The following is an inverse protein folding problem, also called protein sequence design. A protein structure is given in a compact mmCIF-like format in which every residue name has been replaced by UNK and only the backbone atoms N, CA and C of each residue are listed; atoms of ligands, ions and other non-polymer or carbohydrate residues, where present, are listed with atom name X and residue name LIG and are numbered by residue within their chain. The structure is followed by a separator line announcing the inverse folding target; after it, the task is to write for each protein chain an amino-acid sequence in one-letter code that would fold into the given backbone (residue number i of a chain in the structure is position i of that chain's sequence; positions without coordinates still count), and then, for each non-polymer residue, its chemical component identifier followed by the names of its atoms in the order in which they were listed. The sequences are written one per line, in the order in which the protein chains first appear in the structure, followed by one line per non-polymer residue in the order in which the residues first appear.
data_IF_884868783326
#
_entry.id   IF_884868783326
#
_cell.length_a   1.000
_cell.length_b   1.000
_cell.length_c   1.000
_cell.angle_alpha   90.00
_cell.angle_beta   90.00
_cell.angle_gamma   90.00
#
_symmetry.space_group_name_H-M   'P 1'
#
loop_
_entity.id
_entity.type
_entity.pdbx_description
1 polymer ?
#
# COMPACT_ATOMS: atom_id res chain seq x y z
N UNK A 1 23.48 -16.87 -14.31
CA UNK A 1 22.60 -15.11 -13.86
C UNK A 1 23.90 -14.38 -13.56
N UNK A 2 24.66 -13.57 -13.96
CA UNK A 2 25.78 -13.19 -13.18
C UNK A 2 26.08 -11.99 -12.25
N UNK A 3 26.53 -12.46 -11.35
CA UNK A 3 26.62 -11.22 -9.88
C UNK A 3 25.90 -10.19 -10.00
N UNK A 4 26.26 -9.52 -11.19
CA UNK A 4 25.65 -8.15 -10.92
C UNK A 4 24.40 -8.05 -11.44
N UNK A 5 23.43 -9.07 -12.43
CA UNK A 5 22.31 -9.39 -12.22
C UNK A 5 21.45 -9.53 -11.19
N UNK A 6 22.17 -10.32 -10.30
CA UNK A 6 21.43 -10.99 -8.78
C UNK A 6 21.68 -9.37 -7.53
N UNK A 7 22.85 -9.03 -7.89
CA UNK A 7 22.77 -7.36 -7.09
C UNK A 7 21.64 -6.93 -7.17
N UNK A 8 21.19 -6.53 -8.75
CA UNK A 8 20.34 -5.55 -8.97
C UNK A 8 19.28 -5.97 -9.02
N UNK A 9 18.50 -7.27 -9.07
CA UNK A 9 17.76 -7.78 -8.54
C UNK A 9 17.52 -7.76 -7.03
N UNK A 10 18.38 -8.28 -5.89
CA UNK A 10 17.98 -7.79 -4.71
C UNK A 10 18.00 -6.16 -4.03
N UNK A 11 18.67 -5.09 -4.97
CA UNK A 11 18.65 -3.62 -4.86
C UNK A 11 17.43 -3.51 -5.10
N UNK A 12 16.48 -3.52 -6.15
CA UNK A 12 15.20 -3.92 -6.69
C UNK A 12 14.37 -4.29 -5.64
N UNK A 13 14.67 -5.53 -4.87
CA UNK A 13 13.85 -5.99 -3.79
C UNK A 13 13.81 -5.21 -2.28
N UNK A 14 14.88 -4.35 -2.37
CA UNK A 14 15.24 -3.97 -1.15
C UNK A 14 14.48 -2.41 -1.01
N UNK A 15 14.58 -1.90 -1.82
CA UNK A 15 13.13 -0.73 -2.21
C UNK A 15 11.86 -0.73 -2.84
N UNK A 16 11.37 -1.85 -3.72
CA UNK A 16 10.30 -1.73 -3.43
C UNK A 16 9.20 -2.68 -3.16
N UNK A 17 9.82 -3.66 -2.28
CA UNK A 17 9.62 -4.79 -2.30
C UNK A 17 9.67 -6.12 -3.02
N UNK A 18 9.32 -7.54 -3.01
CA UNK A 18 9.54 -8.59 -3.84
C UNK A 18 8.11 -8.69 -4.07
N UNK A 19 8.00 -8.48 -5.60
CA UNK A 19 6.73 -8.50 -6.47
C UNK A 19 6.74 -8.45 -7.58
N UNK A 20 6.53 -8.75 -8.38
CA UNK A 20 5.67 -8.41 -10.27
C UNK A 20 4.71 -7.02 -10.04
N UNK A 21 3.84 -6.88 -9.97
CA UNK A 21 2.40 -6.21 -9.71
C UNK A 21 1.96 -5.94 -8.81
N UNK A 22 1.55 -4.96 -8.36
CA UNK A 22 0.55 -3.93 -7.32
C UNK A 22 -0.89 -4.31 -7.91
N UNK A 23 -1.80 -4.54 -7.22
CA UNK A 23 -3.29 -4.21 -7.63
C UNK A 23 -3.52 -3.71 -6.13
N UNK A 24 -4.08 -2.17 -6.24
CA UNK A 24 -4.69 -1.37 -5.61
C UNK A 24 -6.08 -1.92 -4.95
N UNK A 25 -6.78 -1.12 -4.59
CA UNK A 25 -8.35 -1.12 -3.75
C UNK A 25 -8.98 -3.28 -4.12
N UNK A 26 -8.17 -3.56 -4.11
CA UNK A 26 -8.90 -5.21 -4.11
C UNK A 26 -9.73 -5.30 -2.69
N UNK A 27 -10.92 -6.24 -2.95
CA UNK A 27 -11.68 -6.13 -1.46
C UNK A 27 -10.92 -7.36 -0.64
N UNK A 28 -11.24 -7.46 0.57
CA UNK A 28 -10.78 -8.45 1.42
C UNK A 28 -11.45 -9.80 0.56
N UNK A 29 -12.64 -10.19 0.56
CA UNK A 29 -13.29 -10.92 -0.03
C UNK A 29 -12.89 -11.34 -1.18
N UNK A 30 -12.48 -10.72 -2.00
CA UNK A 30 -11.53 -11.08 -3.25
C UNK A 30 -10.12 -11.61 -3.25
N UNK A 31 -9.26 -11.72 -1.79
CA UNK A 31 -8.33 -11.81 -1.78
C UNK A 31 -7.87 -13.37 -2.12
N UNK A 32 -8.67 -14.19 -1.78
CA UNK A 32 -8.92 -15.41 -2.44
C UNK A 32 -8.74 -15.98 -3.76
N UNK A 33 -9.09 -15.44 -4.52
CA UNK A 33 -9.26 -15.02 -5.97
C UNK A 33 -7.48 -15.11 -6.58
N UNK A 34 -6.50 -14.13 -6.02
CA UNK A 34 -5.22 -13.82 -6.30
C UNK A 34 -4.56 -14.64 -5.40
N UNK A 35 -4.68 -15.63 -4.45
CA UNK A 35 -4.25 -16.41 -3.86
C UNK A 35 -4.38 -18.00 -4.32
N UNK A 36 -5.22 -18.15 -4.98
CA UNK A 36 -6.04 -19.48 -5.94
C UNK A 36 -5.55 -19.25 -7.21
N UNK A 37 -4.87 -18.18 -7.64
CA UNK A 37 -4.64 -17.81 -9.05
C UNK A 37 -3.13 -18.61 -9.42
N UNK A 38 -3.31 -19.26 -10.87
CA UNK A 38 -2.18 -20.57 -11.37
C UNK A 38 -1.32 -19.38 -11.50
N UNK A 39 -1.11 -18.60 -12.12
CA UNK A 39 -0.10 -17.32 -12.55
C UNK A 39 0.46 -16.49 -11.06
N UNK A 40 -0.03 -16.76 -10.28
CA UNK A 40 0.31 -15.86 -9.28
C UNK A 40 1.16 -16.84 -7.95
N UNK A 41 2.22 -16.82 -8.13
CA UNK A 41 3.12 -17.63 -7.08
C UNK A 41 3.16 -17.31 -5.63
N UNK A 42 3.12 -16.14 -5.47
CA UNK A 42 2.52 -15.51 -4.33
C UNK A 42 2.23 -14.10 -3.97
N UNK A 43 1.91 -13.82 -2.86
CA UNK A 43 1.14 -12.42 -2.65
C UNK A 43 1.66 -11.77 -1.32
N UNK A 44 1.73 -11.09 -1.28
CA UNK A 44 1.48 -10.14 0.53
C UNK A 44 0.35 -8.90 0.41
N UNK A 45 0.21 -8.58 1.09
CA UNK A 45 -0.55 -7.22 1.23
C UNK A 45 -0.63 -6.58 2.23
N UNK A 46 -1.36 -5.07 1.95
CA UNK A 46 -1.78 -3.98 2.95
C UNK A 46 -2.49 -3.56 2.98
N UNK A 47 -2.57 -2.89 3.91
CA UNK A 47 -4.12 -2.54 4.20
C UNK A 47 -3.91 -1.05 5.37
N UNK A 48 -4.46 -0.61 4.41
CA UNK A 48 -4.60 1.40 4.46
C UNK A 48 -5.71 1.54 5.79
N UNK A 49 -5.65 2.43 6.64
CA UNK A 49 -6.17 2.14 8.27
C UNK A 49 -6.85 3.87 8.21
N UNK A 50 -6.02 4.77 7.65
CA UNK A 50 -6.10 6.03 7.58
C UNK A 50 -5.37 6.96 7.83
N UNK A 51 -5.68 8.10 8.49
CA UNK A 51 -4.56 9.13 8.18
C UNK A 51 -5.06 9.79 9.55
N UNK A 52 -3.65 10.30 10.33
CA UNK A 52 -3.81 10.68 11.93
C UNK A 52 -3.05 11.73 12.04
N UNK A 53 -3.51 13.02 12.80
CA UNK A 53 -2.50 14.20 12.68
C UNK A 53 -1.56 14.17 13.64
N UNK A 54 -0.68 14.26 13.10
CA UNK A 54 0.42 14.83 14.31
C UNK A 54 0.81 16.08 14.78
N UNK A 55 0.33 16.09 15.97
CA UNK A 55 0.64 17.48 16.78
C UNK A 55 2.47 17.49 17.22
N UNK A 56 2.57 19.46 16.46
CA UNK A 56 3.62 19.63 16.80
C UNK A 56 4.64 19.23 15.32
N UNK A 57 3.71 18.97 14.40
CA UNK A 57 5.03 18.09 13.14
C UNK A 57 5.30 20.21 12.87
N UNK A 58 6.36 19.67 11.90
CA UNK A 58 6.81 21.17 11.65
C UNK A 58 6.94 21.28 9.82
N UNK A 59 6.49 19.95 9.25
CA UNK A 59 6.46 19.74 7.84
C UNK A 59 5.04 19.94 7.76
N UNK A 60 4.58 21.47 7.13
CA UNK A 60 3.07 22.01 6.83
C UNK A 60 2.68 21.21 5.93
N UNK A 61 3.38 21.09 4.56
CA UNK A 61 3.06 19.22 3.39
C UNK A 61 2.90 18.38 3.99
N UNK A 62 3.36 17.79 5.25
CA UNK A 62 3.31 16.44 5.34
C UNK A 62 2.76 16.15 6.63
N UNK A 63 1.37 17.12 7.26
CA UNK A 63 1.65 16.87 8.16
C UNK A 63 0.49 15.95 9.54
N UNK A 64 0.51 14.27 8.80
CA UNK A 64 -0.10 13.47 9.02
C UNK A 64 0.91 12.31 9.32
N UNK A 65 0.48 10.88 10.07
CA UNK A 65 0.53 9.59 10.44
C UNK A 65 -0.24 8.89 9.18
N UNK A 66 0.34 8.42 8.11
CA UNK A 66 -0.37 7.25 7.54
C UNK A 66 -0.35 6.20 7.79
N UNK A 67 -1.38 5.29 9.03
CA UNK A 67 -1.77 4.43 9.40
C UNK A 67 -1.99 3.24 8.19
N UNK A 68 -0.72 2.30 7.87
CA UNK A 68 -1.33 1.02 7.49
C UNK A 68 -0.95 -0.44 8.54
N UNK A 69 -1.67 -1.37 8.03
CA UNK A 69 -1.41 -2.66 8.01
C UNK A 69 -1.05 -3.52 7.15
N UNK A 70 0.32 -4.65 7.85
CA UNK A 70 0.58 -5.78 7.51
C UNK A 70 0.65 -6.82 8.14
N UNK A 71 1.25 -7.89 7.53
CA UNK A 71 1.28 -9.26 8.83
C UNK A 71 3.08 -9.65 8.21
N UNK A 72 3.15 -10.90 8.90
CA UNK A 72 4.58 -11.42 8.82
C UNK A 72 5.56 -11.34 7.33
N UNK A 73 4.64 -11.93 6.32
CA UNK A 73 4.86 -11.51 5.11
C UNK A 73 4.57 -10.43 4.23
N UNK A 74 4.36 -9.29 4.84
CA UNK A 74 4.41 -7.96 4.48
C UNK A 74 5.48 -7.30 4.93
N UNK A 75 5.56 -7.68 6.35
CA UNK A 75 6.50 -7.02 6.98
C UNK A 75 8.35 -7.98 5.95
N UNK A 76 8.09 -8.74 6.07
CA UNK A 76 9.75 -10.10 5.41
C UNK A 76 9.34 -9.63 3.83
N UNK A 77 8.43 -9.11 3.36
CA UNK A 77 8.82 -9.29 1.41
C UNK A 77 8.31 -7.90 0.96
N UNK A 78 8.00 -6.80 2.01
CA UNK A 78 7.48 -5.80 2.06
C UNK A 78 8.84 -4.63 1.37
N UNK A 79 8.77 -3.46 1.25
CA UNK A 79 9.69 -2.42 1.23
C UNK A 79 10.46 -1.47 2.59
N UNK A 80 10.04 -2.94 3.65
CA UNK A 80 10.41 -1.93 4.81
C UNK A 80 12.22 -2.59 5.44
N UNK A 81 12.35 -1.74 5.88
CA UNK A 81 14.20 -1.63 6.39
C UNK A 81 13.88 -1.21 7.43
N UNK A 82 14.28 -2.24 8.79
CA UNK A 82 13.88 -1.87 10.03
C UNK A 82 15.47 -1.33 10.69
N UNK A 83 15.56 0.04 11.26
CA UNK A 83 17.05 0.29 11.82
C UNK A 83 17.08 0.26 13.16
N UNK A 84 16.11 -0.11 13.91
CA UNK A 84 16.07 0.09 15.38
C UNK A 84 15.01 -1.04 15.99
N UNK A 85 15.35 -1.51 17.12
CA UNK A 85 14.13 -2.72 17.35
C UNK A 85 13.50 -4.03 16.70
N UNK A 86 12.39 -4.26 16.65
CA UNK A 86 11.53 -5.01 15.89
C UNK A 86 10.74 -4.47 14.92
N UNK A 87 10.02 -5.59 14.24
CA UNK A 87 8.74 -5.05 13.25
C UNK A 87 7.61 -5.74 14.18
N UNK A 88 6.19 -4.88 14.28
CA UNK A 88 4.75 -5.14 14.84
C UNK A 88 4.48 -6.67 14.28
N UNK A 89 4.22 -7.20 16.15
CA UNK A 89 3.60 -8.73 16.03
C UNK A 89 2.23 -9.03 16.38
N UNK A 90 1.82 -7.77 16.50
CA UNK A 90 0.27 -7.55 17.33
C UNK A 90 -0.47 -6.12 17.09
N UNK A 91 -1.79 -6.33 16.66
CA UNK A 91 -2.13 -4.59 15.74
C UNK A 91 -2.19 -3.59 17.18
N UNK A 92 -1.51 -3.70 18.38
CA UNK A 92 -1.25 -3.08 19.39
C UNK A 92 0.31 -2.36 19.34
N UNK A 93 1.05 -2.89 18.50
CA UNK A 93 2.26 -2.05 18.12
C UNK A 93 2.25 -1.38 17.28
N UNK A 94 3.64 -0.81 16.67
CA UNK A 94 3.89 0.35 15.42
C UNK A 94 5.05 0.03 15.38
N UNK A 95 5.55 0.15 14.05
CA UNK A 95 6.68 0.89 13.38
C UNK A 95 6.82 2.03 12.69
N UNK A 96 7.57 2.97 13.11
CA UNK A 96 7.70 4.54 12.46
C UNK A 96 8.81 4.33 11.82
N UNK A 97 8.74 5.50 10.75
CA UNK A 97 9.86 6.05 9.48
C UNK A 97 10.76 6.53 10.53
N UNK A 98 12.08 6.65 10.21
CA UNK A 98 12.96 7.34 10.48
C UNK A 98 12.96 8.57 10.30
N UNK A 99 12.47 9.34 9.53
CA UNK A 99 12.65 10.71 8.60
C UNK A 99 11.13 11.35 9.01
N UNK A 100 10.37 10.70 10.14
CA UNK A 100 9.66 11.64 10.93
C UNK A 100 10.34 12.72 12.00
N UNK A 101 11.61 12.34 12.33
CA UNK A 101 12.10 13.14 13.45
C UNK A 101 12.86 13.77 12.08
N UNK A 102 14.23 13.21 11.48
CA UNK A 102 14.33 14.23 10.54
C UNK A 102 13.34 15.32 9.90
N UNK A 103 12.53 14.91 9.00
CA UNK A 103 11.85 16.02 8.16
C UNK A 103 10.50 16.70 8.95
N UNK A 104 9.98 15.66 9.87
CA UNK A 104 8.63 16.58 10.71
C UNK A 104 9.27 16.78 11.87
N UNK A 105 10.03 16.69 12.36
CA UNK A 105 10.35 16.98 13.63
C UNK A 105 9.78 16.34 15.22
N UNK A 106 9.50 15.12 14.71
CA UNK A 106 9.32 15.05 15.95
C UNK A 106 9.80 13.33 16.34
N UNK A 107 10.07 13.63 17.88
CA UNK A 107 11.06 12.63 18.42
C UNK A 107 10.58 11.40 19.34
N UNK A 108 9.77 10.63 18.47
CA UNK A 108 9.36 9.43 18.84
C UNK A 108 10.85 8.33 18.60
N UNK A 109 10.43 7.86 19.72
CA UNK A 109 11.51 6.23 20.33
C UNK A 109 10.79 5.20 20.33
N UNK A 110 11.91 3.95 19.92
CA UNK A 110 11.17 2.85 20.27
C UNK A 110 11.22 2.92 22.20
N UNK A 111 10.20 2.00 22.33
CA UNK A 111 9.42 1.96 23.76
C UNK A 111 8.27 3.01 24.07
N UNK A 112 7.87 3.97 23.08
CA UNK A 112 7.23 5.16 23.18
C UNK A 112 5.59 4.49 23.26
N UNK A 113 4.93 4.88 23.99
CA UNK A 113 3.45 5.01 23.87
C UNK A 113 2.80 6.15 22.96
N UNK A 114 1.93 5.67 22.06
CA UNK A 114 1.28 6.65 21.25
C UNK A 114 -0.23 6.68 21.20
N UNK A 115 -1.02 7.58 21.07
CA UNK A 115 -2.54 7.55 20.75
C UNK A 115 -2.75 8.16 19.32
N UNK A 116 -3.07 7.90 18.27
CA UNK A 116 -3.85 8.43 17.11
C UNK A 116 -5.08 8.40 16.81
N UNK A 117 -5.45 9.35 16.56
CA UNK A 117 -7.31 9.77 16.18
C UNK A 117 -6.89 9.34 14.52
N UNK A 118 -7.16 7.71 14.45
CA UNK A 118 -7.65 7.25 12.88
C UNK A 118 -8.39 7.83 11.95
N UNK A 119 -8.33 8.64 11.04
CA UNK A 119 -9.78 8.83 10.20
C UNK A 119 -9.25 8.91 8.87
N UNK A 120 -10.48 9.08 7.93
CA UNK A 120 -10.67 9.78 6.64
C UNK A 120 -10.19 11.30 6.68
N UNK A 121 -9.66 11.59 5.16
CA UNK A 121 -8.56 13.01 4.51
C UNK A 121 -10.17 13.36 3.86
N UNK A 122 -10.85 14.36 4.00
CA UNK A 122 -11.54 14.41 3.79
C UNK A 122 -12.00 16.50 3.00
N UNK A 123 -12.48 16.23 1.88
CA UNK A 123 -12.42 17.60 1.04
C UNK A 123 -13.77 18.27 1.51
N UNK A 124 -13.65 20.12 2.25
CA UNK A 124 -14.92 20.62 2.43
C UNK A 124 -15.52 21.23 1.61
N UNK A 125 -14.66 21.27 0.27
CA UNK A 125 -15.06 21.83 -0.91
C UNK A 125 -15.55 21.17 -2.64
N UNK A 126 -15.34 19.73 -2.19
CA UNK A 126 -15.54 18.28 -2.90
C UNK A 126 -16.46 17.98 -2.45
N UNK A 127 -16.74 18.03 -1.13
CA UNK A 127 -17.80 17.24 -0.32
C UNK A 127 -17.21 15.66 -0.13
N UNK A 128 -15.98 15.20 -0.53
CA UNK A 128 -15.57 14.08 -1.08
C UNK A 128 -14.32 13.17 0.22
N UNK A 129 -14.41 12.47 0.18
CA UNK A 129 -13.07 11.30 0.56
C UNK A 129 -11.76 12.00 -0.15
N UNK A 130 -10.46 12.11 0.27
CA UNK A 130 -9.60 12.40 -0.86
C UNK A 130 -8.66 10.82 -0.41
N UNK A 131 -7.68 10.64 -1.84
CA UNK A 131 -7.22 9.50 -2.26
C UNK A 131 -6.30 9.86 -1.52
N UNK A 132 -6.10 8.68 -0.79
CA UNK A 132 -4.23 8.46 -0.33
C UNK A 132 -2.85 8.86 -0.54
N UNK A 133 -3.31 8.90 -2.04
CA UNK A 133 -1.93 9.39 -2.48
C UNK A 133 -2.11 10.61 -2.84
N UNK A 134 -3.06 11.79 -2.57
CA UNK A 134 -3.21 13.03 -3.03
C UNK A 134 -2.19 13.99 -2.05
N UNK A 135 -1.82 14.89 -2.92
CA UNK A 135 -0.74 15.91 -1.89
C UNK A 135 -1.86 16.05 -1.00
N UNK A 136 -1.23 17.28 0.59
CA UNK A 136 -1.93 17.93 1.30
C UNK A 136 -2.39 19.29 0.83
N UNK A 137 -3.46 19.01 1.38
CA UNK A 137 -4.63 20.93 0.67
C UNK A 137 -5.30 21.56 1.89
N UNK A 138 -3.97 22.41 2.48
CA UNK A 138 -4.03 23.08 4.00
C UNK A 138 -5.17 23.68 4.02
N UNK A 139 -5.92 24.43 3.66
CA UNK A 139 -7.30 25.13 3.67
C UNK A 139 -8.85 24.20 3.49
N UNK A 140 -8.64 23.29 3.04
CA UNK A 140 -9.71 22.17 2.03
C UNK A 140 -10.08 20.84 2.76
N UNK A 141 -8.98 20.35 3.93
CA UNK A 141 -9.61 19.42 4.27
C UNK A 141 -9.20 19.56 5.62
N UNK A 142 -10.21 18.23 5.91
CA UNK A 142 -10.02 17.89 7.87
C UNK A 142 -10.16 16.03 8.07
N UNK A 143 -9.71 15.77 9.17
CA UNK A 143 -10.18 14.21 9.58
C UNK A 143 -11.75 14.16 10.06
N UNK A 144 -11.78 13.14 9.30
CA UNK A 144 -13.66 12.63 10.07
C UNK A 144 -13.52 11.01 10.10
N UNK A 145 -14.51 10.75 10.72
CA UNK A 145 -14.90 9.25 11.09
C UNK A 145 -13.58 8.77 12.21
N UNK A 146 -12.84 9.43 12.83
CA UNK A 146 -11.97 9.21 13.33
C UNK A 146 -12.10 8.16 14.79
N UNK A 147 -11.47 7.19 14.63
CA UNK A 147 -11.17 6.05 15.52
C UNK A 147 -9.95 6.14 16.28
N UNK A 148 -9.65 6.62 17.91
CA UNK A 148 -8.61 6.67 18.46
C UNK A 148 -8.28 5.39 18.76
N UNK A 149 -6.82 5.47 18.06
CA UNK A 149 -6.24 3.79 18.69
C UNK A 149 -4.80 4.63 19.54
N UNK A 150 -4.43 3.35 20.01
CA UNK A 150 -3.30 3.31 21.17
C UNK A 150 -2.13 2.43 20.59
N UNK A 151 -1.20 2.61 20.52
CA UNK A 151 0.27 2.15 20.08
C UNK A 151 1.18 2.13 20.94
N UNK A 152 2.32 1.34 20.95
CA UNK A 152 3.51 1.33 21.43
C UNK A 152 5.00 1.00 20.24
N UNK A 153 5.51 2.09 20.28
CA UNK A 153 6.67 1.93 19.11
C UNK A 153 7.67 0.83 18.99
N UNK A 154 7.57 0.09 18.46
CA UNK A 154 8.37 -1.15 18.45
C UNK A 154 9.93 -1.24 17.61
N UNK A 155 9.97 -0.33 16.43
CA UNK A 155 10.02 -0.42 15.51
C UNK A 155 10.81 1.21 14.71
N UNK A 156 11.68 1.31 14.44
CA UNK A 156 11.83 2.58 13.34
C UNK A 156 12.62 1.90 11.95
N UNK A 157 11.98 2.38 10.95
CA UNK A 157 12.34 1.80 9.73
C UNK A 157 13.35 2.79 9.21
N UNK A 158 13.46 2.52 7.87
CA UNK A 158 14.20 3.52 6.88
C UNK A 158 12.74 4.23 5.96
N UNK A 159 12.28 5.14 5.60
CA UNK A 159 11.46 5.96 4.82
C UNK A 159 11.23 4.46 3.96
N UNK A 160 9.89 4.24 3.90
CA UNK A 160 9.16 2.97 2.70
C UNK A 160 9.68 4.05 1.20
N UNK A 161 9.91 3.04 -0.05
CA UNK A 161 10.13 3.19 -1.25
C UNK A 161 9.30 4.16 -1.77
N UNK A 162 9.82 4.88 -2.93
CA UNK A 162 8.51 5.64 -3.83
C UNK A 162 7.17 5.40 -4.00
N UNK A 163 7.26 3.95 -4.66
CA UNK A 163 5.80 3.60 -4.81
C UNK A 163 4.94 2.86 -3.86
N UNK A 164 5.25 3.52 -2.52
CA UNK A 164 4.78 2.95 -0.94
C UNK A 164 4.18 4.73 -0.45
N UNK A 165 5.70 5.57 -0.48
CA UNK A 165 5.37 6.28 -0.11
C UNK A 165 5.69 8.00 -0.60
N UNK A 166 5.26 8.52 -1.86
CA UNK A 166 5.38 9.36 -2.51
C UNK A 166 6.41 10.63 -2.03
N UNK A 167 6.90 11.39 -2.57
CA UNK A 167 7.63 12.32 -2.24
C UNK A 167 6.02 14.07 -1.44
N UNK A 168 5.61 14.13 -2.14
CA UNK A 168 4.20 14.57 -2.16
C UNK A 168 3.20 14.00 -1.35
N UNK A 169 3.43 12.86 -0.47
CA UNK A 169 2.10 12.16 0.58
C UNK A 169 2.42 12.87 1.43
N UNK A 170 1.12 13.12 2.15
CA UNK A 170 0.64 13.82 2.78
C UNK A 170 0.93 13.48 4.32
N UNK A 171 0.87 12.16 4.49
CA UNK A 171 1.56 11.22 5.78
C UNK A 171 2.72 10.46 5.77
N UNK A 172 3.37 10.76 6.94
CA UNK A 172 4.33 9.26 6.84
C UNK A 172 3.99 8.44 7.50
N UNK A 173 4.40 7.28 6.70
CA UNK A 173 3.81 5.79 7.05
C UNK A 173 4.03 5.30 8.14
N UNK A 174 3.51 4.92 8.98
CA UNK A 174 3.20 3.85 9.91
C UNK A 174 2.61 2.62 9.98
N UNK A 175 3.27 1.80 10.44
CA UNK A 175 2.98 0.43 10.22
C UNK A 175 2.67 -0.41 11.47
N UNK A 176 1.43 -0.99 11.20
CA UNK A 176 1.03 -1.65 12.58
C UNK A 176 0.44 -3.52 11.61
N UNK A 177 0.40 -4.21 12.83
CA UNK A 177 0.01 -5.39 12.23
C UNK A 177 -1.07 -5.95 12.03
N UNK A 178 -1.95 -6.85 11.36
CA UNK A 178 -2.92 -6.97 11.25
C UNK A 178 -3.29 -8.53 11.39
N UNK A 179 -4.04 -8.81 12.47
CA UNK A 179 -4.52 -10.26 12.99
C UNK A 179 -5.35 -10.86 11.64
N UNK A 180 -5.98 -10.17 11.43
CA UNK A 180 -7.16 -10.29 9.77
C UNK A 180 -6.30 -10.61 8.89
N UNK A 181 -5.43 -10.08 8.29
CA UNK A 181 -4.03 -11.01 7.11
C UNK A 181 -3.29 -12.07 7.99
N UNK A 182 -2.99 -11.96 8.72
CA UNK A 182 -2.50 -13.22 9.30
C UNK A 182 -2.91 -14.43 9.41
N UNK A 183 -4.39 -14.59 9.86
CA UNK A 183 -5.48 -15.40 9.91
C UNK A 183 -5.02 -16.19 8.53
N UNK A 184 -5.83 -15.00 7.46
CA UNK A 184 -5.81 -15.33 5.88
C UNK A 184 -4.93 -16.44 5.35
N UNK A 185 -3.54 -15.73 5.81
CA UNK A 185 -2.25 -16.32 4.87
C UNK A 185 -2.28 -18.08 6.05
N UNK A 186 -2.58 -17.71 7.17
CA UNK A 186 -2.11 -19.06 7.73
C UNK A 186 -3.50 -19.84 7.33
N UNK A 187 -4.72 -19.58 7.17
CA UNK A 187 -5.44 -20.91 6.60
C UNK A 187 -6.53 -20.85 7.33
N UNK A 188 -6.51 -19.62 8.71
CA UNK A 188 -7.23 -20.18 9.88
C UNK A 188 -8.63 -19.45 9.61
N UNK A 189 -9.07 -18.30 8.13
CA UNK A 189 -9.67 -17.69 8.57
C UNK A 189 -10.01 -17.76 6.17
N UNK A 190 -11.08 -18.15 5.90
CA UNK A 190 -11.25 -18.28 4.56
C UNK A 190 -11.97 -16.74 3.65
N UNK A 191 -12.77 -15.84 4.56
CA UNK A 191 -13.36 -15.05 4.15
C UNK A 191 -13.33 -13.61 5.12
N UNK A 192 -12.87 -12.80 4.67
CA UNK A 192 -13.49 -11.33 5.42
C UNK A 192 -14.68 -10.96 5.97
N UNK A 193 -14.49 -10.68 6.88
CA UNK A 193 -15.90 -10.30 7.72
C UNK A 193 -16.88 -8.61 7.26
N UNK A 194 -16.01 -7.95 6.57
CA UNK A 194 -16.52 -6.65 6.26
C UNK A 194 -16.24 -6.63 4.61
N UNK A 195 -17.24 -6.36 3.86
CA UNK A 195 -17.51 -6.32 2.84
C UNK A 195 -16.76 -4.84 2.07
N UNK A 196 -16.46 -3.80 3.04
CA UNK A 196 -16.07 -2.76 2.12
C UNK A 196 -14.49 -2.50 2.36
N UNK A 197 -13.66 -2.83 3.68
CA UNK A 197 -12.53 -3.38 3.37
C UNK A 197 -11.46 -3.85 1.95
N UNK A 198 -10.73 -2.30 1.51
CA UNK A 198 -9.97 -2.87 0.39
C UNK A 198 -8.48 -3.10 1.11
N UNK A 199 -7.75 -3.72 0.00
CA UNK A 199 -6.32 -4.03 0.01
C UNK A 199 -5.43 -3.99 -0.89
N UNK A 200 -3.80 -3.73 -0.93
CA UNK A 200 -3.48 -3.86 -1.78
C UNK A 200 -2.64 -4.64 -1.86
N UNK A 201 -2.71 -5.62 -3.15
CA UNK A 201 -2.33 -6.87 -2.95
C UNK A 201 -0.92 -6.92 -4.11
N UNK A 202 0.02 -7.28 -3.66
CA UNK A 202 0.94 -7.19 -3.93
C UNK A 202 1.88 -8.78 -4.28
N UNK A 203 1.65 -9.12 -5.58
CA UNK A 203 1.79 -10.44 -6.30
C UNK A 203 3.00 -10.62 -7.61
N UNK A 204 3.49 -11.80 -6.66
CA UNK A 204 4.51 -11.93 -8.16
C UNK A 204 4.55 -13.71 -8.64
N UNK A 205 4.54 -13.18 -9.67
CA UNK A 205 3.89 -13.82 -10.84
C UNK A 205 4.85 -15.20 -11.06
N UNK A 206 4.49 -16.57 -11.41
CA UNK A 206 5.01 -17.71 -11.70
C UNK A 206 5.64 -17.35 -13.15
N UNK A 207 7.23 -18.00 -13.35
CA UNK A 207 8.03 -17.55 -14.33
C UNK A 207 7.66 -17.58 -15.71
N UNK A 208 6.05 -18.59 -15.98
CA UNK A 208 5.40 -18.33 -17.13
C UNK A 208 4.58 -17.29 -17.37
N UNK A 209 3.32 -16.91 -16.70
CA UNK A 209 2.92 -15.59 -16.38
C UNK A 209 3.31 -14.47 -16.62
N UNK A 210 5.08 -14.26 -15.95
CA UNK A 210 6.01 -13.08 -16.38
C UNK A 210 6.55 -13.03 -18.00
N UNK A 211 6.19 -13.87 -18.51
CA UNK A 211 6.49 -13.98 -20.26
C UNK A 211 5.46 -13.16 -20.61
N UNK A 212 4.31 -13.30 -20.20
CA UNK A 212 2.99 -12.53 -20.64
C UNK A 212 2.88 -11.94 -20.07
N UNK A 213 3.39 -10.53 -18.89
CA UNK A 213 2.44 -9.92 -17.60
C UNK A 213 1.49 -9.49 -17.58
N UNK A 214 1.72 -8.69 -18.75
CA UNK A 214 0.35 -7.51 -19.73
C UNK A 214 -1.03 -8.23 -19.66
N UNK A 215 -0.88 -9.56 -20.66
CA UNK A 215 -1.85 -10.32 -20.87
C UNK A 215 -2.55 -10.96 -19.44
N UNK A 216 -1.98 -11.64 -18.44
CA UNK A 216 -1.98 -12.21 -17.03
C UNK A 216 -2.87 -10.62 -16.45
N UNK A 217 -2.10 -9.87 -16.49
CA UNK A 217 -2.96 -8.57 -15.41
C UNK A 217 -4.18 -8.26 -16.09
N UNK A 218 -4.29 -8.20 -17.35
CA UNK A 218 -5.55 -8.02 -18.01
C UNK A 218 -6.37 -8.62 -17.91
N UNK A 219 -6.38 -10.14 -17.84
CA UNK A 219 -7.23 -11.08 -17.33
C UNK A 219 -7.53 -11.18 -16.01
N UNK A 220 -7.34 -11.01 -14.86
CA UNK A 220 -7.23 -10.77 -13.36
C UNK A 220 -7.44 -9.18 -13.30
N UNK A 221 -7.70 -8.53 -14.39
CA UNK A 221 -8.34 -6.95 -13.71
C UNK A 221 -9.99 -7.24 -14.66
N UNK A 222 -9.78 -8.01 -15.79
CA UNK A 222 -11.11 -8.14 -16.72
C UNK A 222 -11.22 -7.11 -17.52
N UNK A 223 -10.05 -6.62 -18.40
CA UNK A 223 -9.90 -5.87 -19.33
C UNK A 223 -9.56 -6.31 -20.32
N UNK A 224 -9.49 -5.50 -21.67
CA UNK A 224 -9.23 -6.21 -23.32
C UNK A 224 -7.70 -6.32 -23.47
N UNK A 225 -7.18 -7.46 -23.50
CA UNK A 225 -5.57 -7.32 -23.25
C UNK A 225 -4.62 -6.39 -24.26
N UNK A 226 -5.46 -6.14 -25.42
CA UNK A 226 -4.68 -5.26 -26.01
C UNK A 226 -4.91 -3.74 -25.86
N UNK A 227 -6.01 -3.19 -25.39
CA UNK A 227 -6.18 -1.93 -25.09
C UNK A 227 -5.21 -1.85 -23.40
N UNK A 228 -5.55 -3.00 -22.63
CA UNK A 228 -3.99 -3.05 -21.62
C UNK A 228 -2.64 -2.31 -21.86
N UNK A 229 -2.05 -3.63 -22.80
CA UNK A 229 -0.93 -3.00 -23.43
C UNK A 229 -0.96 -1.78 -24.15
N UNK A 230 -1.83 -0.96 -24.90
CA UNK A 230 -1.48 0.04 -25.16
C UNK A 230 -1.45 1.06 -24.12
N UNK A 231 -2.51 0.98 -23.23
CA UNK A 231 -2.19 1.67 -22.05
C UNK A 231 -1.01 2.27 -21.30
N UNK A 232 -0.03 0.79 -21.31
CA UNK A 232 1.09 0.70 -20.86
C UNK A 232 1.92 1.20 -21.10
N UNK A 233 2.07 1.03 -22.76
CA UNK A 233 2.80 1.23 -23.63
C UNK A 233 3.16 3.05 -23.97
N UNK A 234 3.53 3.87 -22.95
CA UNK A 234 3.79 5.22 -23.16
C UNK A 234 4.10 5.69 -24.92
N UNK A 235 4.54 4.79 -25.51
CA UNK A 235 5.26 5.11 -26.97
C UNK A 235 3.78 4.62 -27.81
N UNK A 236 2.81 4.54 -27.43
CA UNK A 236 1.94 4.47 -28.14
C UNK A 236 0.84 4.98 -28.43
N UNK A 237 0.30 5.99 -28.72
CA UNK A 237 -0.94 6.98 -29.21
C UNK A 237 -2.24 5.93 -29.25
N UNK A 238 -3.09 6.06 -28.72
CA UNK A 238 -4.42 5.83 -28.71
C UNK A 238 -5.70 6.79 -29.01
N UNK A 239 -6.19 6.27 -29.87
CA UNK A 239 -7.26 7.20 -30.34
C UNK A 239 -8.34 7.21 -29.15
N UNK A 240 -8.96 8.36 -29.70
CA UNK A 240 -10.06 9.17 -28.38
C UNK A 240 -11.16 7.88 -28.12
N UNK A 241 -11.45 7.01 -29.12
CA UNK A 241 -12.79 6.22 -28.96
C UNK A 241 -11.94 4.78 -28.39
N UNK A 242 -10.61 4.43 -28.81
CA UNK A 242 -9.96 3.39 -28.11
C UNK A 242 -9.48 4.13 -26.15
N UNK A 243 -9.28 4.96 -25.98
CA UNK A 243 -9.18 5.71 -24.72
C UNK A 243 -10.25 5.83 -24.07
N UNK A 244 -11.39 6.18 -24.34
CA UNK A 244 -12.90 6.19 -23.84
C UNK A 244 -13.49 4.72 -23.23
N UNK A 245 -13.10 3.94 -24.96
CA UNK A 245 -13.54 2.53 -24.10
C UNK A 245 -12.38 1.87 -22.92
N UNK A 246 -11.12 2.07 -23.23
CA UNK A 246 -10.41 1.59 -22.13
C UNK A 246 -10.63 2.05 -20.20
N UNK A 247 -10.90 3.47 -20.36
CA UNK A 247 -11.40 3.81 -19.29
C UNK A 247 -12.70 3.42 -18.66
N UNK A 248 -13.95 3.29 -19.64
CA UNK A 248 -14.71 2.36 -19.49
C UNK A 248 -14.53 1.14 -19.06
N UNK A 249 -13.51 0.23 -19.45
CA UNK A 249 -13.84 -0.98 -19.27
C UNK A 249 -12.92 -1.31 -17.46
N UNK A 250 -11.91 -0.68 -17.62
CA UNK A 250 -11.24 -0.10 -16.27
C UNK A 250 -12.33 0.42 -15.07
N UNK A 251 -13.03 1.52 -15.24
CA UNK A 251 -14.44 1.53 -14.41
C UNK A 251 -15.10 0.06 -13.97
N UNK A 252 -15.65 -0.37 -15.00
CA UNK A 252 -16.08 -1.92 -14.72
C UNK A 252 -15.31 -3.19 -14.37
N UNK A 253 -13.94 -2.51 -14.08
CA UNK A 253 -12.75 -3.89 -13.73
C UNK A 253 -12.93 -3.28 -12.23
N UNK A 254 -12.70 -4.72 -11.54
CA UNK A 254 -12.76 -5.45 -10.17
C UNK A 254 -11.72 -4.77 -9.61
N UNK A 255 -10.15 -4.25 -10.15
CA UNK A 255 -9.10 -3.62 -9.47
C UNK A 255 -8.93 -2.60 -10.46
N UNK A 256 -8.26 -1.42 -9.60
CA UNK A 256 -7.18 -0.68 -10.02
C UNK A 256 -5.99 -0.78 -10.55
#
# INVERSE_FOLDING_TARGET
VSSFQYSMIEYQKQKGGDFHVKFSNVKMSELSEFKNNRNIESTFETMGMGFAKLDGCKNEDKPYAYVMATDEAGFERGCFKLIEGRMAKNEDEIVIPRHLKTNGRIDIKVGDEITLDVGKRYDSNTEGVISENSAYENEAETLTDTVTKHYKVVGIMERPGYGMEDYSAAGYTFVTYSDELAAIDNGTKSEASEADTTLTVYSRYTKKALRNKDAVTADIIGVDEKLFAKANNSSVEMSAEESDRFLKEMENAKYD
#
